data_IF_342317388925
#
_entry.id   IF_342317388925
#
_cell.length_a   1.000
_cell.length_b   1.000
_cell.length_c   1.000
_cell.angle_alpha   90.00
_cell.angle_beta   90.00
_cell.angle_gamma   90.00
#
_symmetry.space_group_name_H-M   'P 1'
#
loop_
_entity.id
_entity.type
_entity.pdbx_description
1 polymer ?
#
# COMPACT_ATOMS: atom_id res chain seq x y z
N UNK A 1 -5.82 18.46 17.45
CA UNK A 1 -4.51 17.81 18.03
C UNK A 1 -3.36 18.04 16.80
N UNK A 2 -2.21 18.44 17.73
CA UNK A 2 -0.95 18.64 16.91
C UNK A 2 -0.14 16.66 16.94
N UNK A 3 -0.13 16.34 15.52
CA UNK A 3 0.44 15.45 15.21
C UNK A 3 1.89 16.06 15.57
N UNK A 4 2.51 15.44 16.98
CA UNK A 4 3.89 15.76 16.62
C UNK A 4 4.44 14.62 16.92
N UNK A 5 5.58 14.69 15.32
CA UNK A 5 6.19 13.39 14.79
C UNK A 5 7.48 13.52 15.90
N UNK A 6 7.61 12.12 16.56
CA UNK A 6 9.01 12.22 17.61
C UNK A 6 9.54 11.21 16.37
N UNK A 7 10.43 11.88 16.41
CA UNK A 7 11.46 11.28 15.14
C UNK A 7 11.74 10.03 15.30
N UNK A 8 12.27 9.67 17.00
CA UNK A 8 12.65 8.37 17.44
C UNK A 8 11.23 7.27 16.72
N UNK A 9 10.01 7.60 17.00
CA UNK A 9 8.90 6.75 16.22
C UNK A 9 8.91 6.08 14.91
N UNK A 10 9.25 7.64 14.10
CA UNK A 10 9.38 6.98 12.53
C UNK A 10 10.57 6.44 12.20
N UNK A 11 11.52 6.44 13.15
CA UNK A 11 12.87 5.54 12.70
C UNK A 11 12.26 4.24 13.09
N UNK A 12 11.44 3.74 14.08
CA UNK A 12 11.12 2.20 14.38
C UNK A 12 9.81 1.74 13.54
N UNK A 13 9.63 2.55 13.18
CA UNK A 13 8.33 2.60 12.00
C UNK A 13 9.21 1.91 10.66
N UNK A 14 10.19 2.29 10.16
CA UNK A 14 10.91 1.74 9.06
C UNK A 14 11.50 0.98 9.66
N UNK A 15 12.11 0.88 10.72
CA UNK A 15 13.25 -0.43 10.84
C UNK A 15 12.85 -1.30 11.05
N UNK A 16 11.40 -1.72 11.62
CA UNK A 16 11.13 -3.21 11.47
C UNK A 16 10.20 -4.06 10.26
N UNK A 17 9.63 -3.05 9.64
CA UNK A 17 9.02 -3.49 7.97
C UNK A 17 10.60 -3.63 7.64
N UNK A 18 11.54 -2.95 7.58
CA UNK A 18 13.01 -3.34 6.86
C UNK A 18 13.49 -4.68 7.41
N UNK A 19 13.98 -4.46 8.75
CA UNK A 19 14.03 -6.46 9.19
C UNK A 19 13.34 -7.50 9.29
N UNK A 20 12.18 -6.94 8.87
CA UNK A 20 11.23 -8.42 8.71
C UNK A 20 11.04 -8.88 6.86
N UNK A 21 10.88 -7.73 6.53
CA UNK A 21 10.78 -8.06 4.89
C UNK A 21 11.54 -7.39 3.98
N UNK A 22 13.03 -6.50 4.92
CA UNK A 22 13.71 -6.11 3.42
C UNK A 22 14.28 -7.21 2.41
N UNK A 23 14.70 -8.47 2.92
CA UNK A 23 15.18 -9.21 2.21
C UNK A 23 13.91 -9.61 0.96
N UNK A 24 13.15 -9.30 0.77
CA UNK A 24 12.32 -9.18 -1.10
C UNK A 24 13.20 -7.98 -1.90
N UNK A 25 13.49 -7.19 -0.91
CA UNK A 25 13.88 -5.66 -1.54
C UNK A 25 15.63 -6.31 -2.79
N UNK A 26 15.85 -7.15 -2.09
CA UNK A 26 17.54 -7.89 -2.42
C UNK A 26 17.64 -9.57 -3.13
N UNK A 27 16.18 -9.93 -2.63
CA UNK A 27 15.90 -11.67 -3.37
C UNK A 27 14.28 -10.83 -3.51
N UNK A 28 13.64 -10.61 -4.56
CA UNK A 28 11.79 -10.36 -4.93
C UNK A 28 11.95 -12.10 -5.06
N UNK A 29 10.53 -12.59 -4.96
CA UNK A 29 10.30 -13.43 -4.95
C UNK A 29 9.58 -13.11 -6.98
N UNK A 30 10.27 -13.88 -7.72
CA UNK A 30 9.95 -14.00 -8.94
C UNK A 30 8.77 -15.09 -9.67
N UNK A 31 7.69 -15.39 -9.16
CA UNK A 31 6.54 -16.06 -9.98
C UNK A 31 6.44 -16.09 -11.27
N UNK A 32 5.80 -16.47 -12.39
CA UNK A 32 4.78 -16.89 -13.80
C UNK A 32 4.74 -15.29 -14.14
N UNK A 33 3.55 -15.12 -12.88
CA UNK A 33 2.88 -13.48 -13.27
C UNK A 33 3.67 -12.37 -12.92
N UNK A 34 4.69 -12.49 -12.50
CA UNK A 34 5.68 -11.64 -12.15
C UNK A 34 7.03 -11.24 -13.24
N UNK A 35 7.41 -12.57 -13.36
CA UNK A 35 7.88 -12.45 -14.67
C UNK A 35 7.79 -12.34 -15.80
N UNK A 36 6.05 -12.46 -16.37
CA UNK A 36 5.27 -11.49 -17.40
C UNK A 36 5.21 -10.35 -17.24
N UNK A 37 5.07 -9.59 -16.20
CA UNK A 37 5.18 -8.57 -16.07
C UNK A 37 6.68 -7.34 -16.24
N UNK A 38 7.72 -8.41 -15.99
CA UNK A 38 8.85 -7.73 -16.20
C UNK A 38 8.90 -7.82 -17.58
N UNK A 39 8.65 -8.74 -18.03
CA UNK A 39 9.17 -9.06 -20.13
C UNK A 39 8.18 -8.25 -21.07
N UNK A 40 6.68 -8.62 -20.60
CA UNK A 40 5.61 -8.18 -20.67
C UNK A 40 4.52 -6.95 -20.33
N UNK A 41 4.98 -5.79 -19.86
CA UNK A 41 4.67 -5.36 -19.08
C UNK A 41 3.24 -4.13 -19.44
N UNK A 42 3.19 -3.83 -20.72
CA UNK A 42 2.41 -3.24 -21.82
C UNK A 42 1.09 -3.99 -22.11
N UNK A 43 1.33 -5.12 -21.94
CA UNK A 43 0.61 -6.56 -22.28
C UNK A 43 -0.24 -6.58 -21.41
N UNK A 44 0.28 -6.94 -19.92
CA UNK A 44 -0.23 -6.62 -18.95
C UNK A 44 -1.12 -5.62 -18.57
N UNK A 45 -0.54 -4.38 -18.35
CA UNK A 45 -1.68 -3.55 -18.26
C UNK A 45 -2.87 -3.38 -18.62
N UNK A 46 -2.78 -3.58 -20.12
CA UNK A 46 -3.74 -3.87 -21.14
C UNK A 46 -4.69 -4.84 -21.14
N UNK A 47 -3.95 -6.22 -20.48
CA UNK A 47 -5.06 -7.19 -20.17
C UNK A 47 -5.84 -6.69 -18.61
N UNK A 48 -5.12 -5.81 -18.10
CA UNK A 48 -5.91 -5.55 -16.46
C UNK A 48 -6.95 -4.41 -16.73
N UNK A 49 -6.68 -3.45 -17.66
CA UNK A 49 -7.44 -2.53 -18.19
C UNK A 49 -9.18 -3.10 -18.86
N UNK A 50 -8.86 -3.85 -19.66
CA UNK A 50 -9.85 -4.40 -20.42
C UNK A 50 -10.61 -5.36 -19.38
N UNK A 51 -10.25 -5.82 -18.03
CA UNK A 51 -10.41 -6.38 -17.01
C UNK A 51 -11.19 -5.59 -16.31
N UNK A 52 -11.07 -4.13 -16.30
CA UNK A 52 -11.64 -3.21 -15.26
C UNK A 52 -11.23 -2.93 -14.31
N UNK A 53 -9.62 -3.34 -13.75
CA UNK A 53 -8.44 -3.33 -12.74
C UNK A 53 -8.19 -1.52 -13.13
N UNK A 54 -8.59 -0.43 -13.09
CA UNK A 54 -8.91 1.08 -13.27
C UNK A 54 -7.91 1.76 -12.12
N UNK A 55 -8.00 1.29 -11.28
CA UNK A 55 -7.15 1.79 -10.09
C UNK A 55 -5.87 1.14 -10.17
N UNK A 56 -5.89 -0.26 -9.98
CA UNK A 56 -4.54 -1.00 -10.26
C UNK A 56 -3.40 -0.17 -10.93
N UNK A 57 -4.17 -0.62 -12.13
CA UNK A 57 -3.14 0.06 -14.17
C UNK A 57 -3.15 1.08 -13.82
N UNK A 58 -3.95 2.31 -13.42
CA UNK A 58 -3.53 3.54 -13.21
C UNK A 58 -2.13 3.81 -11.76
N UNK A 59 -2.21 2.73 -10.48
CA UNK A 59 -0.90 3.36 -9.75
C UNK A 59 0.05 2.86 -10.34
N UNK A 60 0.02 2.05 -11.05
CA UNK A 60 1.32 1.16 -11.82
C UNK A 60 1.72 1.58 -12.86
N UNK A 61 0.93 2.78 -13.71
CA UNK A 61 1.04 3.37 -14.59
C UNK A 61 2.19 4.89 -13.98
N UNK A 62 1.55 5.06 -12.76
CA UNK A 62 1.93 6.30 -12.01
C UNK A 62 3.37 5.83 -10.99
N UNK A 63 3.74 4.23 -10.70
CA UNK A 63 4.67 3.90 -10.01
C UNK A 63 5.77 3.40 -11.10
N UNK A 64 5.90 3.49 -12.01
CA UNK A 64 6.35 1.83 -13.14
C UNK A 64 5.83 2.41 -14.83
N UNK A 65 6.00 4.07 -14.82
CA UNK A 65 5.65 4.60 -16.13
C UNK A 65 7.00 3.43 -17.24
N UNK A 66 7.80 3.20 -17.12
CA UNK A 66 8.91 2.95 -17.87
C UNK A 66 8.76 1.07 -18.16
N UNK A 67 7.90 0.34 -17.51
CA UNK A 67 8.12 -1.25 -16.99
C UNK A 67 7.71 -1.11 -15.57
N UNK A 68 7.92 -2.95 -15.47
CA UNK A 68 7.65 -3.30 -14.05
C UNK A 68 9.12 -3.51 -13.29
N UNK A 69 9.07 -3.15 -12.04
CA UNK A 69 10.57 -3.79 -11.18
C UNK A 69 10.08 -3.90 -10.04
N UNK A 70 10.52 -5.63 -9.31
CA UNK A 70 9.75 -6.04 -8.64
C UNK A 70 10.69 -5.18 -7.03
N UNK A 71 12.21 -4.87 -7.05
CA UNK A 71 12.25 -3.75 -6.23
C UNK A 71 12.26 -2.68 -6.22
N UNK A 72 11.86 -2.10 -6.82
CA UNK A 72 11.15 -0.43 -6.93
C UNK A 72 9.99 -0.62 -6.00
N UNK A 73 9.34 -1.75 -6.58
CA UNK A 73 7.68 -2.22 -6.06
C UNK A 73 7.73 -2.65 -4.38
N UNK A 74 9.15 -3.29 -4.06
CA UNK A 74 9.24 -3.73 -3.00
C UNK A 74 9.51 -2.68 -1.64
N UNK A 75 10.41 -1.59 -2.44
CA UNK A 75 10.73 -0.58 -1.90
C UNK A 75 9.98 0.63 -1.55
N UNK A 76 8.32 0.72 -2.52
CA UNK A 76 7.14 1.99 -2.15
C UNK A 76 6.63 0.85 -1.03
N UNK A 77 6.31 -0.89 -1.46
CA UNK A 77 5.57 -1.28 -0.18
C UNK A 77 6.39 -1.08 1.30
N UNK A 78 7.94 -1.28 1.40
CA UNK A 78 8.20 -0.54 2.54
C UNK A 78 7.83 0.62 3.23
N UNK A 79 8.36 1.67 2.20
CA UNK A 79 7.82 2.92 2.70
C UNK A 79 5.93 3.11 2.94
N UNK A 80 5.42 2.60 2.20
CA UNK A 80 3.68 2.91 2.67
C UNK A 80 3.51 2.05 3.48
N UNK A 81 4.30 1.13 4.01
CA UNK A 81 3.94 0.19 5.31
C UNK A 81 4.72 0.64 6.82
N UNK A 82 5.62 1.45 6.92
CA UNK A 82 6.44 2.09 7.59
C UNK A 82 5.35 3.30 8.04
N UNK A 83 4.72 4.17 7.16
CA UNK A 83 4.15 5.38 7.27
C UNK A 83 2.46 4.43 7.66
N UNK A 84 1.96 3.39 7.33
CA UNK A 84 0.98 3.11 7.66
C UNK A 84 1.07 2.34 9.24
N UNK A 85 2.22 1.98 9.53
CA UNK A 85 1.96 1.22 11.36
C UNK A 85 2.51 2.96 12.24
N UNK A 86 3.28 3.59 11.68
CA UNK A 86 3.02 5.09 12.58
C UNK A 86 2.25 5.78 12.65
N UNK A 87 1.60 5.49 11.13
CA UNK A 87 -0.11 6.60 11.45
C UNK A 87 -1.13 5.43 12.32
N UNK A 88 -1.02 4.57 12.04
CA UNK A 88 -2.39 3.39 12.72
C UNK A 88 -1.74 4.26 14.35
N UNK A 89 -0.38 3.21 14.58
CA UNK A 89 -0.11 3.35 16.30
C UNK A 89 -0.54 4.46 16.61
N UNK A 90 -0.22 5.92 15.81
CA UNK A 90 -0.89 6.73 16.81
C UNK A 90 -1.84 7.24 16.90
N UNK A 91 -2.66 6.85 15.93
CA UNK A 91 -4.40 7.14 15.83
C UNK A 91 -4.93 6.23 16.63
N UNK A 92 -4.45 5.13 16.98
CA UNK A 92 -4.94 4.15 18.15
C UNK A 92 -4.20 4.77 19.40
N UNK A 93 -3.49 5.03 19.46
CA UNK A 93 -2.42 4.99 20.76
C UNK A 93 -2.28 4.30 21.27
N UNK A 94 -1.74 2.58 20.28
CA UNK A 94 -0.96 1.71 20.84
C UNK A 94 0.19 1.80 20.50
N UNK A 95 1.11 0.74 21.21
CA UNK A 95 2.80 1.27 21.19
C UNK A 95 2.94 0.68 20.08
N UNK A 96 3.97 1.44 19.22
CA UNK A 96 4.09 1.29 17.72
C UNK A 96 5.29 -0.12 17.57
N UNK A 97 5.95 -0.24 18.56
CA UNK A 97 6.71 -1.37 18.24
C UNK A 97 5.68 -2.39 18.37
N UNK A 98 5.04 -3.03 19.92
CA UNK A 98 4.50 -3.56 19.59
C UNK A 98 3.16 -4.55 18.53
N UNK A 99 2.70 -3.29 17.77
CA UNK A 99 1.49 -3.38 16.91
C UNK A 99 2.41 -3.47 15.96
N UNK A 100 3.60 -2.69 15.49
CA UNK A 100 4.50 -3.60 14.22
C UNK A 100 4.54 -4.62 14.49
N UNK A 101 5.59 -5.30 15.34
CA UNK A 101 5.44 -6.81 15.62
C UNK A 101 4.30 -7.83 15.43
N UNK A 102 3.70 -7.52 16.03
CA UNK A 102 1.94 -7.75 16.24
C UNK A 102 1.64 -7.89 14.37
N UNK A 103 1.05 -6.71 13.97
CA UNK A 103 0.82 -6.71 12.58
C UNK A 103 1.60 -7.46 11.24
N UNK A 104 3.20 -7.37 11.35
CA UNK A 104 4.14 -7.87 10.60
C UNK A 104 4.10 -9.61 10.54
N UNK A 105 3.93 -9.90 11.98
CA UNK A 105 3.90 -11.77 11.74
C UNK A 105 2.15 -12.32 11.71
N UNK A 106 1.38 -11.48 11.36
CA UNK A 106 -0.01 -11.57 10.88
C UNK A 106 0.31 -12.31 9.33
N UNK A 107 -0.17 -14.14 9.64
CA UNK A 107 0.33 -14.82 8.50
C UNK A 107 -0.78 -13.94 6.70
N UNK A 108 -2.12 -13.18 7.17
CA UNK A 108 -2.32 -12.56 5.89
C UNK A 108 -1.67 -11.49 5.54
N UNK A 109 -0.71 -10.83 6.20
CA UNK A 109 0.38 -9.79 6.35
C UNK A 109 1.31 -10.30 5.38
N UNK A 110 1.65 -11.15 5.50
CA UNK A 110 3.16 -12.27 5.23
C UNK A 110 2.36 -12.49 3.46
N UNK A 111 1.11 -13.03 3.24
CA UNK A 111 0.77 -13.81 2.23
C UNK A 111 0.01 -12.28 1.29
N UNK A 112 -0.23 -11.31 1.45
CA UNK A 112 -0.35 -9.91 0.99
C UNK A 112 1.32 -9.48 0.64
N UNK A 113 1.79 -9.49 1.34
CA UNK A 113 3.62 -9.06 0.45
C UNK A 113 4.18 -9.88 -0.06
N UNK A 114 4.29 -11.75 0.44
CA UNK A 114 4.48 -12.51 -0.80
C UNK A 114 3.80 -12.30 -1.94
N UNK A 115 2.66 -11.58 -2.45
CA UNK A 115 2.30 -11.42 -3.94
C UNK A 115 2.97 -10.44 -4.29
N UNK A 116 4.32 -10.02 -4.69
CA UNK A 116 4.95 -9.17 -4.75
C UNK A 116 4.11 -8.25 -6.19
N UNK A 117 3.25 -8.88 -7.40
CA UNK A 117 2.67 -8.32 -8.12
C UNK A 117 1.88 -6.85 -7.91
N UNK A 118 1.56 -7.20 -6.83
CA UNK A 118 0.02 -6.09 -6.00
C UNK A 118 0.59 -5.64 -4.46
N UNK A 119 1.90 -6.49 -3.93
CA UNK A 119 1.79 -5.79 -2.29
C UNK A 119 2.33 -4.08 -1.99
N UNK A 120 2.47 -3.82 -3.00
CA UNK A 120 2.54 -2.22 -3.15
C UNK A 120 1.74 -1.39 -2.97
N UNK A 121 0.71 -1.56 -4.08
CA UNK A 121 -0.94 -1.07 -4.44
C UNK A 121 -1.73 -1.28 -3.06
N UNK A 122 -1.38 -2.63 -2.24
CA UNK A 122 -2.58 -3.00 -1.38
C UNK A 122 -1.84 -2.05 0.03
N UNK A 123 -0.97 -2.32 0.21
CA UNK A 123 -0.21 -1.30 1.07
C UNK A 123 -0.68 -0.45 0.91
N UNK A 124 -0.18 0.25 -0.20
CA UNK A 124 -0.50 1.92 -0.32
C UNK A 124 -2.21 2.40 -0.19
N UNK A 125 -2.99 1.35 -0.77
CA UNK A 125 -4.95 1.12 -0.25
C UNK A 125 -5.12 1.62 0.99
N UNK A 126 -4.12 0.45 1.79
CA UNK A 126 -4.66 0.07 3.52
C UNK A 126 -4.37 1.71 4.25
N UNK A 127 -2.89 2.48 3.24
CA UNK A 127 -2.66 3.47 3.75
C UNK A 127 -3.77 4.97 3.68
N UNK A 128 -4.41 5.09 2.48
CA UNK A 128 -5.55 5.72 1.70
C UNK A 128 -6.67 5.49 2.72
N UNK A 129 -7.11 4.11 2.86
CA UNK A 129 -8.45 3.84 3.81
C UNK A 129 -8.36 4.78 5.17
N UNK A 130 -6.99 4.38 5.53
CA UNK A 130 -6.62 5.26 6.62
C UNK A 130 -6.77 6.43 7.23
N UNK A 131 -5.86 6.98 5.80
CA UNK A 131 -6.41 8.78 5.99
C UNK A 131 -7.64 8.85 5.48
N UNK A 132 -8.09 8.46 4.86
CA UNK A 132 -9.38 8.96 4.41
C UNK A 132 -10.71 8.67 5.80
N UNK A 133 -10.20 7.54 6.56
CA UNK A 133 -11.32 7.08 7.78
C UNK A 133 -11.13 8.45 8.42
N UNK A 134 -9.76 8.72 8.86
CA UNK A 134 -9.08 9.65 9.58
C UNK A 134 -9.46 11.10 9.42
N UNK A 135 -9.37 11.91 8.10
CA UNK A 135 -10.33 12.78 7.55
C UNK A 135 -11.37 12.81 7.81
N UNK A 136 -12.25 11.83 7.27
CA UNK A 136 -13.58 11.82 7.79
C UNK A 136 -14.10 12.20 9.62
N UNK A 137 -13.04 11.53 10.16
CA UNK A 137 -13.55 11.13 11.40
C UNK A 137 -12.92 13.28 12.29
N UNK A 138 -12.32 13.63 11.84
CA UNK A 138 -11.49 15.06 11.98
C UNK A 138 -12.52 16.64 11.19
N UNK A 139 -13.63 15.51 10.07
CA UNK A 139 -13.96 17.12 9.18
C UNK A 139 -15.19 17.51 9.95
N UNK A 140 -15.26 18.48 10.36
CA UNK A 140 -16.79 18.98 11.41
C UNK A 140 -17.68 19.18 10.18
N UNK A 141 -17.04 19.77 8.80
CA UNK A 141 -17.89 20.09 7.84
C UNK A 141 -18.13 18.55 6.75
N UNK A 142 -19.62 19.00 6.28
CA UNK A 142 -19.83 18.18 5.13
C UNK A 142 -19.66 18.05 3.70
N UNK A 143 -19.26 19.57 3.66
CA UNK A 143 -18.88 19.71 2.31
C UNK A 143 -17.17 19.32 1.67
N UNK A 144 -16.17 19.08 3.21
CA UNK A 144 -14.97 18.30 3.43
C UNK A 144 -15.19 17.36 3.10
N UNK A 145 -15.98 16.59 3.32
CA UNK A 145 -16.17 14.87 2.85
C UNK A 145 -16.24 14.27 1.66
N UNK A 146 -16.05 15.27 0.26
CA UNK A 146 -15.91 15.20 -0.68
C UNK A 146 -14.46 14.73 -0.51
N UNK A 147 -13.97 14.80 -0.06
CA UNK A 147 -12.31 14.34 -0.33
C UNK A 147 -11.48 13.18 0.48
N UNK A 148 -12.63 12.48 1.64
CA UNK A 148 -12.15 11.08 1.89
C UNK A 148 -13.29 10.35 1.53
N UNK A 149 -13.85 11.07 0.53
CA UNK A 149 -15.12 10.08 -0.35
C UNK A 149 -14.28 9.53 -1.57
N UNK A 150 -13.62 10.36 -2.26
CA UNK A 150 -12.49 9.99 -3.36
C UNK A 150 -11.41 9.54 -3.01
N UNK A 151 -11.16 9.50 -1.85
CA UNK A 151 -10.18 8.59 -1.39
C UNK A 151 -10.71 7.44 -1.29
N UNK A 152 -11.22 7.32 -0.99
CA UNK A 152 -11.80 5.84 -0.50
C UNK A 152 -12.52 5.24 -1.48
N UNK A 153 -13.21 5.74 -2.62
CA UNK A 153 -13.44 5.14 -3.93
C UNK A 153 -12.43 4.76 -4.76
N UNK A 154 -11.32 5.71 -5.09
CA UNK A 154 -9.79 5.73 -5.27
C UNK A 154 -9.30 4.16 -4.91
N UNK A 155 -9.24 4.30 -3.53
CA UNK A 155 -9.11 2.90 -2.95
C UNK A 155 -9.42 1.78 -3.57
N UNK A 156 -11.38 1.42 -3.42
CA UNK A 156 -11.69 0.38 -3.80
C UNK A 156 -11.26 -0.09 -4.99
N UNK A 157 -11.20 1.16 -5.98
CA UNK A 157 -10.91 1.07 -7.44
C UNK A 157 -9.74 0.42 -8.07
N UNK A 158 -8.48 0.23 -6.94
CA UNK A 158 -7.42 -0.23 -6.74
C UNK A 158 -7.58 -2.19 -6.86
N UNK A 159 -8.76 -2.25 -5.79
CA UNK A 159 -8.95 -3.77 -5.72
C UNK A 159 -10.05 -4.82 -6.54
N UNK A 160 -11.37 -3.35 -6.91
CA UNK A 160 -12.18 -4.16 -7.44
C UNK A 160 -12.11 -4.19 -8.79
N UNK A 161 -12.41 -4.96 -9.72
CA UNK A 161 -13.03 -4.90 -11.38
C UNK A 161 -14.22 -4.07 -11.04
N UNK A 162 -13.78 -3.38 -12.18
CA UNK A 162 -15.38 -2.27 -12.10
C UNK A 162 -16.41 -3.35 -13.18
N UNK A 163 -16.02 -3.61 -13.93
CA UNK A 163 -16.72 -4.08 -15.47
C UNK A 163 -17.57 -5.87 -15.31
N UNK A 164 -17.60 -6.24 -13.93
CA UNK A 164 -18.47 -7.95 -13.17
C UNK A 164 -19.55 -7.66 -12.98
N UNK A 165 -20.00 -6.43 -13.46
CA UNK A 165 -21.55 -6.49 -12.83
C UNK A 165 -22.38 -6.68 -14.18
#
# INVERSE_FOLDING_TARGET
MRFFIRFKDLIWAYLLPILFLGHFIIFPTVGIDTENAILHYDYLLFSWETIGRIGLVGLKKLFFPTGYSPILNNLIMIIGLGFFLYFVSKKLKVHLIIFSLTFLSLPITYFQIYFQLQNAEVVFTCLLVVLSAYYFSTSTNWYTWLIPILIFGFAISVYNLFWTL
#
